data_IF_719515450105
#
_entry.id   IF_719515450105
#
_cell.length_a   1.000
_cell.length_b   1.000
_cell.length_c   1.000
_cell.angle_alpha   90.00
_cell.angle_beta   90.00
_cell.angle_gamma   90.00
#
_symmetry.space_group_name_H-M   'P 1'
#
loop_
_entity.id
_entity.type
_entity.pdbx_description
1 polymer ?
#
# COMPACT_ATOMS: atom_id res chain seq x y z
N UNK A 1 10.37 -10.78 3.34
CA UNK A 1 11.38 -10.18 3.57
C UNK A 1 12.82 -9.83 4.64
N UNK A 2 13.30 -10.62 5.22
CA UNK A 2 14.12 -10.54 6.27
C UNK A 2 15.46 -9.15 6.65
N UNK A 3 14.79 -8.21 7.02
CA UNK A 3 16.39 -6.98 7.78
C UNK A 3 16.53 -7.55 8.62
N UNK A 4 17.77 -8.35 9.15
CA UNK A 4 18.60 -8.47 11.00
C UNK A 4 17.56 -9.29 11.24
N UNK A 5 16.84 -10.11 11.21
CA UNK A 5 15.86 -11.23 11.87
C UNK A 5 15.01 -10.67 12.01
N UNK A 6 14.35 -9.38 11.91
CA UNK A 6 12.76 -9.17 11.92
C UNK A 6 12.09 -8.79 11.03
N UNK A 7 10.90 -9.02 11.18
CA UNK A 7 10.06 -9.10 9.79
C UNK A 7 9.44 -7.81 9.39
N UNK A 8 10.16 -7.40 8.19
CA UNK A 8 9.37 -5.90 7.58
C UNK A 8 7.96 -5.99 7.47
N UNK A 9 7.53 -4.63 7.36
CA UNK A 9 6.64 -4.07 7.45
C UNK A 9 6.14 -3.44 6.57
N UNK A 10 5.14 -3.61 5.34
CA UNK A 10 5.27 -3.18 4.15
C UNK A 10 3.94 -2.15 3.39
N UNK A 11 3.51 -1.57 3.30
CA UNK A 11 2.43 -0.59 2.89
C UNK A 11 2.61 -0.87 0.89
N UNK A 12 1.64 -1.36 0.93
CA UNK A 12 1.79 -1.24 -0.69
C UNK A 12 0.62 -0.68 -1.32
N UNK A 13 1.11 0.91 -2.08
CA UNK A 13 0.29 1.63 -2.93
C UNK A 13 0.17 1.08 -4.39
N UNK A 14 -1.07 0.59 -4.94
CA UNK A 14 -0.91 0.45 -6.51
C UNK A 14 -2.63 0.29 -6.51
N UNK A 15 -1.85 0.12 -8.47
CA UNK A 15 -3.62 -0.58 -8.84
C UNK A 15 -3.52 -1.47 -9.42
N UNK A 16 -4.22 -1.97 -10.33
CA UNK A 16 -4.73 -3.12 -11.34
C UNK A 16 -3.73 -4.56 -11.19
N UNK A 17 -3.39 -5.37 -12.10
CA UNK A 17 -2.14 -6.39 -12.47
C UNK A 17 -1.13 -6.32 -11.50
N UNK A 18 -0.93 -4.97 -11.32
CA UNK A 18 0.34 -5.04 -11.35
C UNK A 18 0.58 -5.16 -9.64
N UNK A 19 -0.25 -4.60 -8.93
CA UNK A 19 -0.53 -4.70 -7.57
C UNK A 19 -0.86 -5.75 -6.86
N UNK A 20 -1.57 -6.33 -7.81
CA UNK A 20 -2.26 -7.88 -7.82
C UNK A 20 -0.71 -9.01 -7.20
N UNK A 21 0.06 -8.77 -8.86
CA UNK A 21 1.10 -9.36 -8.65
C UNK A 21 2.25 -9.14 -8.11
N UNK A 22 2.15 -8.20 -7.48
CA UNK A 22 3.13 -7.26 -6.13
C UNK A 22 3.15 -8.03 -4.56
N UNK A 23 1.96 -7.84 -4.60
CA UNK A 23 1.18 -8.56 -3.29
C UNK A 23 1.54 -9.93 -2.99
N UNK A 24 1.14 -10.90 -4.01
CA UNK A 24 1.01 -12.22 -3.85
C UNK A 24 2.83 -12.28 -4.00
N UNK A 25 3.45 -11.62 -4.73
CA UNK A 25 4.94 -11.82 -4.44
C UNK A 25 5.32 -11.54 -3.16
N UNK A 26 4.87 -10.65 -2.39
CA UNK A 26 5.65 -9.88 -1.32
C UNK A 26 5.23 -11.35 -0.26
N UNK A 27 4.27 -11.61 -0.44
CA UNK A 27 3.75 -12.49 0.71
C UNK A 27 3.96 -13.74 0.60
N UNK A 28 4.42 -14.25 -0.70
CA UNK A 28 5.03 -15.35 -0.70
C UNK A 28 6.56 -15.34 -0.34
N UNK A 29 6.92 -14.29 -0.51
CA UNK A 29 8.72 -14.29 -0.20
C UNK A 29 8.46 -13.59 1.14
N UNK A 30 7.14 -14.22 2.87
CA UNK A 30 7.57 -13.95 3.89
C UNK A 30 7.83 -12.39 4.32
N UNK A 31 6.93 -11.37 3.31
CA UNK A 31 7.24 -10.02 3.72
C UNK A 31 5.79 -9.78 4.41
N UNK A 32 5.73 -9.02 5.80
CA UNK A 32 4.42 -8.45 6.01
C UNK A 32 3.58 -7.72 5.62
N UNK A 33 2.92 -7.93 4.54
CA UNK A 33 2.07 -6.89 4.14
C UNK A 33 1.32 -6.46 5.01
N UNK A 34 0.80 -4.80 5.78
CA UNK A 34 0.26 -4.41 6.68
C UNK A 34 -0.72 -3.74 6.26
N UNK A 35 -0.82 -3.30 4.90
CA UNK A 35 -1.69 -2.48 4.35
C UNK A 35 -1.77 -2.38 2.70
N UNK A 36 -2.92 -2.33 2.13
CA UNK A 36 -2.77 -1.81 0.73
C UNK A 36 -3.88 -0.59 0.39
N UNK A 37 -3.40 0.52 0.19
CA UNK A 37 -3.72 1.41 -0.80
C UNK A 37 -4.35 1.05 -2.44
N UNK A 38 -5.55 1.70 -2.78
CA UNK A 38 -5.72 1.43 -4.03
C UNK A 38 -6.75 2.42 -4.41
N UNK A 39 -6.76 3.00 -5.54
CA UNK A 39 -7.45 3.86 -5.56
C UNK A 39 -9.64 3.36 -5.40
N UNK A 40 -10.52 3.89 -5.52
CA UNK A 40 -11.81 3.73 -5.50
C UNK A 40 -12.42 2.92 -6.50
N UNK A 41 -12.70 1.91 -5.90
CA UNK A 41 -13.77 0.94 -6.72
C UNK A 41 -14.60 1.53 -8.52
N UNK A 42 -14.09 1.36 -9.56
CA UNK A 42 -14.92 2.21 -10.33
C UNK A 42 -16.53 1.05 -10.73
N UNK A 43 -17.51 1.38 -11.04
CA UNK A 43 -18.72 0.77 -11.68
C UNK A 43 -17.77 -0.23 -12.81
N UNK A 44 -18.64 -1.69 -12.08
CA UNK A 44 -18.56 -2.47 -13.87
C UNK A 44 -16.88 -2.91 -13.95
N UNK A 45 -15.69 -2.39 -13.64
CA UNK A 45 -14.16 -2.41 -12.79
C UNK A 45 -13.85 -3.48 -11.58
N UNK A 46 -13.20 -4.82 -11.75
CA UNK A 46 -12.88 -5.19 -10.96
C UNK A 46 -11.57 -4.65 -10.57
N UNK A 47 -11.30 -4.57 -9.29
CA UNK A 47 -10.29 -4.22 -8.89
C UNK A 47 -9.71 -5.61 -7.83
N UNK A 48 -8.48 -6.33 -9.02
CA UNK A 48 -7.67 -7.35 -8.77
C UNK A 48 -7.12 -7.46 -7.08
N UNK A 49 -6.10 -6.45 -7.27
CA UNK A 49 -5.47 -5.74 -5.91
C UNK A 49 -6.18 -5.73 -4.95
N UNK A 50 -7.60 -5.24 -4.98
CA UNK A 50 -8.83 -5.44 -4.04
C UNK A 50 -8.56 -6.55 -3.53
N UNK A 51 -9.64 -7.37 -4.02
CA UNK A 51 -9.94 -8.99 -4.45
C UNK A 51 -8.78 -9.52 -3.14
N UNK A 52 -7.63 -9.18 -3.97
CA UNK A 52 -6.42 -10.77 -3.09
C UNK A 52 -6.16 -9.85 -2.19
N UNK A 53 -6.33 -8.43 -1.81
CA UNK A 53 -5.59 -7.66 -0.67
C UNK A 53 -7.20 -8.14 0.76
N UNK A 54 -8.17 -8.22 0.31
CA UNK A 54 -9.44 -8.92 0.84
C UNK A 54 -9.25 -10.76 1.07
N UNK A 55 -8.71 -11.41 0.31
CA UNK A 55 -8.60 -12.47 0.48
C UNK A 55 -7.58 -13.01 1.51
N UNK A 56 -6.20 -12.58 1.46
CA UNK A 56 -5.43 -12.30 2.72
C UNK A 56 -5.12 -11.88 4.07
N UNK A 57 -6.68 -11.49 4.35
CA UNK A 57 -7.24 -10.36 5.47
C UNK A 57 -6.10 -9.25 5.81
N UNK A 58 -5.56 -8.92 4.20
CA UNK A 58 -4.62 -7.59 4.91
C UNK A 58 -5.52 -6.05 4.31
N UNK A 59 -5.47 -5.51 5.57
CA UNK A 59 -6.10 -3.81 5.59
C UNK A 59 -6.07 -3.50 4.06
N UNK A 60 -7.10 -2.86 3.52
CA UNK A 60 -7.45 -2.13 2.58
C UNK A 60 -7.77 -0.66 2.42
N UNK A 61 -7.28 0.52 2.02
CA UNK A 61 -7.92 1.37 1.90
C UNK A 61 -7.96 2.81 0.91
N UNK A 62 -8.87 3.00 0.52
CA UNK A 62 -9.58 3.47 -1.23
C UNK A 62 -9.73 4.69 -0.84
N UNK A 63 -8.85 6.08 -0.17
CA UNK A 63 -9.01 7.06 -0.28
C UNK A 63 -9.63 7.70 -1.60
N UNK A 64 -10.30 8.81 -1.71
CA UNK A 64 -10.48 9.87 -3.26
C UNK A 64 -9.10 10.01 -3.26
N UNK A 65 -8.19 10.93 -2.47
CA UNK A 65 -7.40 11.49 -2.48
C UNK A 65 -6.14 11.28 -1.42
N UNK A 66 -5.17 10.36 -2.31
CA UNK A 66 -3.88 9.91 -1.06
C UNK A 66 -2.98 11.12 -0.45
N UNK A 67 -3.40 12.59 -0.76
CA UNK A 67 -2.33 13.82 -0.25
C UNK A 67 -3.54 14.24 0.46
N UNK A 68 -3.68 13.35 1.59
CA UNK A 68 -4.50 14.16 2.66
C UNK A 68 -4.09 13.81 4.19
N UNK A 69 -4.14 14.49 4.82
CA UNK A 69 -3.81 14.93 6.12
C UNK A 69 -3.96 13.37 6.63
N UNK A 70 -5.43 12.85 6.75
CA UNK A 70 -6.13 11.72 7.30
C UNK A 70 -5.30 10.82 6.77
N UNK A 71 -5.19 10.31 5.67
CA UNK A 71 -4.48 9.30 4.67
C UNK A 71 -3.03 9.28 5.44
N UNK A 72 -2.02 10.17 5.70
CA UNK A 72 -1.22 10.29 6.49
C UNK A 72 -1.39 9.49 7.98
N UNK A 73 -1.89 9.78 8.33
CA UNK A 73 -2.19 9.76 10.04
C UNK A 73 -2.60 8.09 10.29
N UNK A 74 -3.73 7.81 8.91
CA UNK A 74 -3.69 6.07 8.96
C UNK A 74 -2.26 5.16 8.56
N UNK A 75 -1.44 6.02 7.62
CA UNK A 75 -0.20 5.10 7.32
C UNK A 75 0.58 5.19 8.56
N UNK A 76 1.09 5.85 9.01
CA UNK A 76 1.74 6.32 10.38
C UNK A 76 1.22 5.05 11.62
N UNK A 77 0.05 4.78 11.74
CA UNK A 77 -0.67 3.96 12.58
C UNK A 77 -0.17 2.46 11.80
N UNK A 78 0.13 2.43 10.63
CA UNK A 78 0.82 1.08 10.50
C UNK A 78 2.54 0.83 10.41
N UNK A 79 2.88 1.68 10.49
CA UNK A 79 4.21 1.54 11.01
C UNK A 79 5.38 0.80 10.05
N UNK A 80 5.13 1.19 8.25
CA UNK A 80 5.91 0.95 7.58
C UNK A 80 7.36 0.72 7.73
N UNK A 81 7.93 -0.37 7.36
CA UNK A 81 9.64 0.06 7.34
C UNK A 81 9.53 0.08 5.89
N UNK A 82 8.97 -0.05 4.42
CA UNK A 82 8.63 -0.22 3.05
C UNK A 82 7.55 0.32 2.26
N UNK A 83 7.83 1.30 1.65
CA UNK A 83 6.89 1.73 0.90
C UNK A 83 6.89 0.75 -0.66
N UNK A 84 6.09 -0.11 -1.09
CA UNK A 84 6.00 -0.63 -2.79
C UNK A 84 4.67 0.33 -3.21
N UNK A 85 5.50 0.65 -4.67
CA UNK A 85 4.38 1.51 -4.94
C UNK A 85 4.95 1.67 -6.47
N UNK A 86 3.95 2.05 -7.52
CA UNK A 86 4.51 1.92 -8.96
C UNK A 86 4.88 2.84 -9.10
N UNK A 87 5.00 3.70 -10.55
CA UNK A 87 6.10 4.95 -11.31
C UNK A 87 4.90 6.26 -11.20
N UNK A 88 3.64 5.75 -11.57
CA UNK A 88 2.74 6.83 -11.59
C UNK A 88 2.37 7.53 -10.52
N UNK A 89 3.30 7.04 -9.01
CA UNK A 89 2.69 7.77 -7.98
C UNK A 89 3.74 8.54 -7.49
N UNK A 90 5.10 9.32 -8.28
CA UNK A 90 5.71 10.19 -8.08
C UNK A 90 5.40 11.08 -6.84
N UNK A 91 4.41 11.78 -7.16
CA UNK A 91 4.02 13.11 -7.10
C UNK A 91 3.40 12.45 -4.98
N UNK A 92 2.95 11.04 -4.81
CA UNK A 92 2.16 10.99 -4.00
C UNK A 92 3.86 10.65 -3.02
N UNK A 93 4.47 9.64 -3.53
CA UNK A 93 5.83 9.43 -2.48
C UNK A 93 6.53 10.39 -2.45
N UNK A 94 6.58 11.79 -3.19
CA UNK A 94 7.66 13.12 -2.60
C UNK A 94 6.40 13.37 -1.69
N UNK A 95 4.86 13.75 -1.60
CA UNK A 95 4.14 14.16 -0.86
C UNK A 95 4.44 13.27 0.37
N UNK A 96 4.09 11.63 0.59
CA UNK A 96 4.83 11.42 1.58
C UNK A 96 6.00 11.77 2.62
N UNK A 97 7.06 11.98 2.01
CA UNK A 97 8.32 12.09 2.37
C UNK A 97 8.93 13.52 2.49
N UNK A 98 7.87 15.04 1.89
CA UNK A 98 7.70 16.46 2.48
C UNK A 98 6.87 16.32 3.43
N UNK A 99 5.82 15.47 4.07
CA UNK A 99 5.56 15.89 5.00
C UNK A 99 6.30 16.05 6.23
N UNK A 100 7.21 17.26 6.21
CA UNK A 100 8.30 18.16 7.09
C UNK A 100 6.94 18.56 8.16
N UNK A 101 7.19 17.77 9.25
CA UNK A 101 6.92 18.66 10.64
C UNK A 101 7.01 19.24 10.68
N UNK A 102 6.90 21.12 10.92
CA UNK A 102 7.09 21.60 11.72
C UNK A 102 7.33 20.97 13.16
#
# INVERSE_FOLDING_TARGET
AIIMGLQMRIVLIGQAAFGEKALQTLVERGGEVVGVYTPPDIPGKTNPLKSTALQLDIPVFQPERMRTPKVYDEYIKLKPDLLVTNNQQTAVIWWFFNQDFG
#
